data_IF_869108598801
#
_entry.id   IF_869108598801
#
_cell.length_a   1.000
_cell.length_b   1.000
_cell.length_c   1.000
_cell.angle_alpha   90.00
_cell.angle_beta   90.00
_cell.angle_gamma   90.00
#
_symmetry.space_group_name_H-M   'P 1'
#
loop_
_entity.id
_entity.type
_entity.pdbx_description
1 polymer ?
#
# COMPACT_ATOMS: atom_id res chain seq x y z
N UNK A 1 7.54 23.71 -15.05
CA UNK A 1 6.05 23.43 -14.89
C UNK A 1 5.67 22.51 -13.86
N UNK A 2 4.89 22.78 -12.58
CA UNK A 2 4.86 21.93 -11.88
C UNK A 2 3.63 20.85 -12.13
N UNK A 3 3.68 19.28 -12.02
CA UNK A 3 2.49 19.05 -12.52
C UNK A 3 1.22 19.03 -11.86
N UNK A 4 -0.21 19.68 -12.28
CA UNK A 4 -1.11 19.49 -11.76
C UNK A 4 -1.59 18.61 -11.31
N UNK A 5 -2.21 18.80 -9.87
CA UNK A 5 -2.82 17.76 -9.17
C UNK A 5 -3.81 17.00 -9.58
N UNK A 6 -4.47 17.87 -9.81
CA UNK A 6 -5.48 17.08 -10.54
C UNK A 6 -5.09 16.32 -11.65
N UNK A 7 -4.62 16.40 -12.67
CA UNK A 7 -4.34 15.54 -13.98
C UNK A 7 -3.89 14.33 -13.00
N UNK A 8 -2.44 14.63 -12.20
CA UNK A 8 -2.14 13.13 -11.93
C UNK A 8 -3.16 11.96 -11.10
N UNK A 9 -4.43 12.88 -10.52
CA UNK A 9 -5.12 11.86 -9.83
C UNK A 9 -5.72 11.15 -10.61
N UNK A 10 -6.07 11.93 -11.86
CA UNK A 10 -7.21 11.46 -13.42
C UNK A 10 -6.03 10.42 -13.96
N UNK A 11 -4.56 10.69 -14.36
CA UNK A 11 -4.14 9.69 -14.79
C UNK A 11 -3.42 8.53 -14.00
N UNK A 12 -3.32 8.93 -12.65
CA UNK A 12 -2.12 7.43 -11.77
C UNK A 12 -3.61 7.01 -10.95
N UNK A 13 -4.62 7.82 -10.48
CA UNK A 13 -5.67 6.99 -9.91
C UNK A 13 -6.16 6.00 -9.58
N UNK A 14 -6.28 4.96 -10.75
CA UNK A 14 -6.58 3.89 -11.62
C UNK A 14 -5.16 2.67 -11.11
N UNK A 15 -4.04 3.30 -11.81
CA UNK A 15 -3.02 2.56 -11.03
C UNK A 15 -2.21 2.62 -9.61
N UNK A 16 -2.61 3.45 -8.83
CA UNK A 16 -3.01 3.33 -7.50
C UNK A 16 -3.28 2.54 -6.65
N UNK A 17 -4.72 2.40 -7.02
CA UNK A 17 -5.77 1.77 -6.48
C UNK A 17 -5.35 0.21 -7.01
N UNK A 18 -5.12 0.29 -8.10
CA UNK A 18 -5.12 -1.51 -8.44
C UNK A 18 -3.82 -1.81 -8.25
N UNK A 19 -2.43 -1.54 -7.66
CA UNK A 19 -1.42 -2.06 -7.36
C UNK A 19 -1.68 -1.97 -5.60
N UNK A 20 -2.43 -1.24 -5.04
CA UNK A 20 -2.93 -1.71 -3.90
C UNK A 20 -3.95 -2.63 -3.53
N UNK A 21 -5.04 -3.03 -4.13
CA UNK A 21 -5.82 -3.83 -4.42
C UNK A 21 -4.99 -5.19 -4.16
N UNK A 22 -4.04 -4.82 -5.51
CA UNK A 22 -3.55 -6.44 -5.95
C UNK A 22 -2.57 -6.74 -4.71
N UNK A 23 -1.94 -6.39 -3.91
CA UNK A 23 -0.94 -6.63 -3.10
C UNK A 23 -0.98 -7.18 -1.27
N UNK A 24 -2.53 -6.30 -1.42
CA UNK A 24 -2.83 -5.81 -0.06
C UNK A 24 -4.46 -6.90 -0.12
N UNK A 25 -4.71 -7.92 1.10
CA UNK A 25 -5.85 -8.53 0.85
C UNK A 25 -7.02 -8.03 1.75
N UNK A 26 -6.75 -6.92 2.86
CA UNK A 26 -7.56 -6.57 3.56
C UNK A 26 -7.97 -5.01 2.77
N UNK A 27 -8.88 -4.91 2.48
CA UNK A 27 -9.67 -3.80 1.96
C UNK A 27 -9.17 -2.40 2.64
N UNK A 28 -9.51 -2.12 4.03
CA UNK A 28 -9.32 -1.23 4.93
C UNK A 28 -7.87 -0.90 4.52
N UNK A 29 -6.97 -1.75 4.87
CA UNK A 29 -5.56 -1.52 4.58
C UNK A 29 -5.00 -1.13 3.48
N UNK A 30 -5.65 -1.35 2.42
CA UNK A 30 -5.34 -0.82 0.80
C UNK A 30 -5.04 0.27 0.64
N UNK A 31 -6.83 0.47 0.85
CA UNK A 31 -7.08 1.59 1.13
C UNK A 31 -6.23 2.77 1.69
N UNK A 32 -6.05 2.52 2.71
CA UNK A 32 -4.81 3.40 3.85
C UNK A 32 -3.90 3.58 3.35
N UNK A 33 -3.04 2.09 2.43
CA UNK A 33 -2.01 2.07 1.31
C UNK A 33 -2.02 3.33 0.85
N UNK A 34 -2.90 3.56 -0.18
CA UNK A 34 -3.65 4.44 -1.21
C UNK A 34 -3.67 5.53 -1.11
N UNK A 35 -4.03 5.59 0.21
CA UNK A 35 -4.37 7.62 0.51
C UNK A 35 -2.69 7.73 0.92
N UNK A 36 -2.24 6.30 2.24
CA UNK A 36 -0.59 7.33 2.46
C UNK A 36 0.44 7.05 0.58
N UNK A 37 0.40 7.19 -0.54
CA UNK A 37 0.93 6.98 -1.67
C UNK A 37 0.52 8.71 -2.13
N UNK A 38 -0.49 8.79 -2.05
CA UNK A 38 -1.58 9.85 -2.22
C UNK A 38 -0.70 11.09 -1.43
N UNK A 39 -0.74 10.76 -0.54
CA UNK A 39 0.23 11.56 0.87
C UNK A 39 1.57 11.98 0.49
N UNK A 40 2.01 10.95 0.09
CA UNK A 40 3.62 11.37 -0.13
C UNK A 40 3.47 12.04 -1.67
N UNK A 41 3.18 11.44 -2.43
CA UNK A 41 3.01 11.87 -4.01
C UNK A 41 2.74 14.02 -3.85
N UNK A 42 1.55 14.21 -3.09
CA UNK A 42 1.33 15.67 -2.68
C UNK A 42 1.95 15.90 -1.70
N UNK A 43 3.30 15.59 -1.35
CA UNK A 43 4.02 15.89 0.18
C UNK A 43 4.94 16.40 -0.76
N UNK A 44 5.75 15.28 -1.94
CA UNK A 44 6.84 15.64 -2.62
C UNK A 44 6.83 15.65 -4.12
N UNK A 45 5.86 16.05 -4.43
CA UNK A 45 5.82 16.81 -6.19
C UNK A 45 6.64 17.70 -6.67
N UNK A 46 6.73 18.90 -5.26
CA UNK A 46 7.92 19.89 -5.64
C UNK A 46 9.18 19.34 -5.70
N UNK A 47 9.81 18.17 -5.06
CA UNK A 47 10.88 17.90 -5.38
C UNK A 47 11.31 16.67 -6.31
N UNK A 48 9.91 16.80 -7.31
CA UNK A 48 10.31 16.32 -8.57
C UNK A 48 11.13 17.00 -9.87
N UNK A 49 12.31 16.55 -9.93
CA UNK A 49 13.11 17.06 -10.65
C UNK A 49 13.60 16.75 -12.61
N UNK A 50 12.48 15.70 -12.79
CA UNK A 50 12.19 15.31 -14.04
C UNK A 50 13.72 14.18 -14.09
N UNK A 51 14.61 13.75 -13.76
CA UNK A 51 15.71 12.70 -13.67
C UNK A 51 14.87 11.46 -14.10
N UNK A 52 13.74 11.68 -13.62
CA UNK A 52 12.61 10.32 -14.61
C UNK A 52 11.54 10.36 -15.00
N UNK A 53 10.85 9.81 -15.55
CA UNK A 53 9.65 9.93 -16.10
C UNK A 53 8.52 10.15 -14.70
N UNK A 54 7.40 11.20 -14.64
CA UNK A 54 6.53 11.13 -13.86
C UNK A 54 5.77 10.02 -13.44
N UNK A 55 5.43 9.27 -13.93
CA UNK A 55 4.65 8.06 -14.27
C UNK A 55 6.14 6.93 -13.17
N UNK A 56 7.04 6.86 -13.66
CA UNK A 56 8.30 6.13 -12.95
C UNK A 56 8.26 6.68 -11.83
N UNK A 57 8.49 8.15 -11.01
CA UNK A 57 8.65 8.73 -9.99
C UNK A 57 7.87 8.00 -9.65
N UNK A 58 6.30 8.81 -9.85
CA UNK A 58 4.85 8.16 -8.96
C UNK A 58 4.73 6.45 -8.44
N UNK A 59 5.46 5.52 -9.68
CA UNK A 59 5.26 4.18 -9.36
C UNK A 59 6.08 3.91 -8.34
N UNK A 60 7.38 4.42 -8.37
CA UNK A 60 8.18 4.07 -7.02
C UNK A 60 7.80 4.28 -6.02
N UNK A 61 6.84 5.66 -5.56
CA UNK A 61 6.68 5.61 -4.37
C UNK A 61 5.35 4.99 -3.87
N UNK A 62 4.47 4.68 -5.33
CA UNK A 62 3.28 3.90 -5.02
C UNK A 62 3.74 2.41 -4.44
N UNK A 63 4.82 1.69 -5.23
CA UNK A 63 5.42 0.42 -4.74
C UNK A 63 6.60 0.31 -3.23
N UNK A 64 6.96 1.48 -3.21
CA UNK A 64 7.71 1.55 -1.74
C UNK A 64 6.57 1.38 -0.61
N UNK A 65 5.37 2.17 -0.63
CA UNK A 65 4.88 2.34 0.32
C UNK A 65 3.51 1.30 0.05
N UNK A 66 3.12 0.64 -0.83
CA UNK A 66 1.84 -0.69 -0.53
C UNK A 66 3.09 -1.84 -0.53
N UNK A 67 3.95 -2.15 -0.83
CA UNK A 67 4.86 -3.19 -0.31
C UNK A 67 5.05 -3.50 0.94
N UNK A 68 5.38 -2.34 1.70
CA UNK A 68 5.50 -1.92 3.00
C UNK A 68 4.47 -2.47 3.73
N UNK A 69 3.11 -2.31 3.20
CA UNK A 69 1.45 -2.62 4.22
C UNK A 69 1.26 -4.12 3.54
N UNK A 70 1.72 -4.02 2.50
CA UNK A 70 1.18 -6.15 2.02
C UNK A 70 2.46 -6.59 2.94
N UNK A 71 3.54 -6.30 3.14
CA UNK A 71 4.92 -6.92 4.01
C UNK A 71 4.42 -7.04 5.71
N UNK A 72 3.70 -5.95 5.85
CA UNK A 72 3.02 -6.21 7.31
C UNK A 72 1.55 -6.73 7.35
N UNK A 73 0.71 -6.53 6.93
CA UNK A 73 -0.35 -7.61 6.66
C UNK A 73 0.10 -9.33 6.24
N UNK A 74 1.20 -9.20 5.63
CA UNK A 74 1.84 -10.95 5.79
C UNK A 74 2.16 -11.52 7.00
N UNK A 75 3.08 -10.30 7.75
CA UNK A 75 3.41 -10.79 9.24
C UNK A 75 2.28 -10.62 10.67
N UNK A 76 1.42 -9.99 10.39
CA UNK A 76 0.65 -10.40 11.06
C UNK A 76 -0.64 -11.59 11.05
N UNK A 77 -0.65 -11.58 9.50
CA UNK A 77 -1.50 -13.12 9.82
C UNK A 77 -0.42 -13.91 10.30
N UNK A 78 0.48 -13.99 9.65
CA UNK A 78 1.74 -15.22 10.21
C UNK A 78 1.34 -15.44 11.81
N UNK A 79 1.70 -14.43 12.33
CA UNK A 79 1.64 -14.31 13.66
C UNK A 79 0.41 -15.00 14.20
N UNK A 80 -0.94 -14.19 13.57
CA UNK A 80 -2.26 -15.13 14.23
C UNK A 80 -2.16 -16.94 14.07
N UNK A 81 -1.98 -17.21 13.09
CA UNK A 81 -1.71 -18.50 12.72
C UNK A 81 -1.04 -19.28 13.32
N UNK A 82 0.39 -18.88 14.00
CA UNK A 82 1.14 -19.02 14.94
C UNK A 82 0.64 -19.39 16.28
N UNK A 83 -0.24 -18.27 16.64
CA UNK A 83 -0.41 -18.08 17.97
C UNK A 83 -1.80 -18.96 17.85
N UNK A 84 -2.65 -19.52 16.65
CA UNK A 84 -3.75 -20.48 16.77
C UNK A 84 -3.29 -21.81 16.34
N UNK A 85 -1.97 -22.28 15.95
CA UNK A 85 -1.55 -23.41 16.63
C UNK A 85 -0.94 -23.67 17.96
N UNK A 86 -0.39 -22.69 18.68
CA UNK A 86 -0.15 -22.85 19.91
C UNK A 86 -1.06 -23.05 21.00
N UNK A 87 -2.54 -22.96 20.62
CA UNK A 87 -3.52 -22.95 21.86
C UNK A 87 -3.69 -24.41 22.21
N UNK A 88 -3.71 -24.48 23.60
CA UNK A 88 -3.62 -25.99 23.86
C UNK A 88 -5.45 -26.54 23.28
N UNK A 89 -5.34 -27.83 23.06
CA UNK A 89 -6.07 -28.49 22.57
C UNK A 89 -7.34 -28.39 24.00
N UNK A 90 -8.40 -27.84 23.60
CA UNK A 90 -9.90 -27.92 24.38
C UNK A 90 -10.06 -29.51 24.89
N UNK A 91 -9.67 -29.67 25.76
CA UNK A 91 -10.24 -30.90 26.50
C UNK A 91 -12.13 -30.82 27.17
N UNK A 92 -12.57 -31.08 25.55
CA UNK A 92 -13.76 -31.62 26.01
C UNK A 92 -13.84 -32.64 26.46
N UNK A 93 -14.30 -32.36 27.72
CA UNK A 93 -14.68 -33.13 28.77
C UNK A 93 -16.01 -33.08 28.88
N UNK A 94 -17.01 -33.82 27.94
CA UNK A 94 -18.55 -33.42 27.89
C UNK A 94 -19.20 -34.45 29.40
#
# INVERSE_FOLDING_TARGET
>A
MQPDLKEIVEQYGVMVSSIAHRMIQNKEIAKEAAQEVWYEIIKSIDSFNGESGLSTWIYTLCKRTILRYARNERIATMNELREFRELPAIDYNG
#
